data_IF_994239952816
#
_entry.id   IF_994239952816
#
_cell.length_a   1.000
_cell.length_b   1.000
_cell.length_c   1.000
_cell.angle_alpha   90.00
_cell.angle_beta   90.00
_cell.angle_gamma   90.00
#
_symmetry.space_group_name_H-M   'P 1'
#
loop_
_entity.id
_entity.type
_entity.pdbx_description
1 polymer ?
#
# COMPACT_ATOMS: atom_id res chain seq x y z
N UNK A 1 27.01 -5.56 -1.59
CA UNK A 1 28.28 -4.41 -1.22
C UNK A 1 27.19 -3.06 -1.40
N UNK A 2 27.68 -1.69 -0.69
CA UNK A 2 26.89 -1.06 -0.51
C UNK A 2 26.62 -0.19 -1.13
N UNK A 3 25.33 0.59 -1.67
CA UNK A 3 25.61 1.69 -2.72
C UNK A 3 25.45 3.16 -1.87
N UNK A 4 25.63 4.19 -2.52
CA UNK A 4 25.31 5.57 -1.95
C UNK A 4 23.85 5.50 -2.11
N UNK A 5 23.12 6.37 -0.73
CA UNK A 5 21.99 6.53 -0.61
C UNK A 5 21.24 7.52 -1.39
N UNK A 6 21.91 8.31 -2.27
CA UNK A 6 21.62 9.28 -3.14
C UNK A 6 21.01 8.56 -4.38
N UNK A 7 21.57 7.74 -4.68
CA UNK A 7 21.57 6.73 -5.99
C UNK A 7 20.61 5.66 -5.89
N UNK A 8 20.19 5.23 -4.36
CA UNK A 8 19.27 4.31 -4.38
C UNK A 8 18.04 5.24 -4.05
N UNK A 9 17.98 6.46 -3.87
CA UNK A 9 16.60 7.44 -3.31
C UNK A 9 16.69 7.68 -5.63
N UNK A 10 17.51 8.26 -6.00
CA UNK A 10 17.29 8.46 -7.35
C UNK A 10 16.61 7.25 -8.14
N UNK A 11 17.39 6.27 -8.03
CA UNK A 11 16.52 4.94 -8.78
C UNK A 11 15.03 4.71 -8.02
N UNK A 12 14.52 4.96 -6.78
CA UNK A 12 13.62 4.18 -6.31
C UNK A 12 12.41 5.71 -6.98
N UNK A 13 13.08 7.02 -6.98
CA UNK A 13 11.76 8.01 -7.35
C UNK A 13 11.66 7.94 -8.65
N UNK A 14 12.69 7.75 -10.27
CA UNK A 14 12.55 7.73 -11.04
C UNK A 14 11.99 5.96 -11.66
N UNK A 15 11.96 5.33 -10.75
CA UNK A 15 11.27 3.85 -10.98
C UNK A 15 9.59 3.63 -10.41
N UNK A 16 9.81 5.06 -9.88
CA UNK A 16 8.34 5.06 -9.17
C UNK A 16 7.55 5.98 -9.82
N UNK A 17 8.46 6.76 -10.78
CA UNK A 17 8.20 8.32 -11.54
C UNK A 17 7.10 9.36 -10.84
N UNK A 18 7.80 9.00 -9.46
CA UNK A 18 7.49 9.71 -8.36
C UNK A 18 7.07 11.69 -8.63
N UNK A 19 7.98 12.36 -9.85
CA UNK A 19 7.95 13.23 -10.08
C UNK A 19 6.51 13.74 -11.20
N UNK A 20 5.84 12.61 -11.65
CA UNK A 20 4.35 13.45 -12.35
C UNK A 20 3.47 13.08 -11.50
N UNK A 21 3.62 12.24 -10.23
CA UNK A 21 2.33 11.99 -9.13
C UNK A 21 1.96 13.04 -8.38
N UNK A 22 1.08 14.37 -8.20
CA UNK A 22 1.10 14.87 -7.12
C UNK A 22 0.43 13.76 -5.73
N UNK A 23 0.94 14.36 -4.53
CA UNK A 23 0.33 13.80 -3.44
C UNK A 23 0.49 14.31 -2.43
N UNK A 24 -0.32 14.08 -1.17
CA UNK A 24 -0.67 14.56 0.26
C UNK A 24 0.70 14.73 1.36
N UNK A 25 1.60 14.14 0.69
CA UNK A 25 2.83 13.52 1.94
C UNK A 25 3.97 13.58 0.81
N UNK A 26 5.04 14.03 1.63
CA UNK A 26 6.30 13.98 0.35
C UNK A 26 6.97 12.65 0.41
N UNK A 27 7.04 12.01 -1.35
CA UNK A 27 7.81 10.81 -1.59
C UNK A 27 9.15 10.54 -1.64
N UNK A 28 10.15 9.77 -1.05
CA UNK A 28 11.39 9.90 -1.46
C UNK A 28 11.44 9.66 -0.08
N UNK A 29 12.96 10.34 0.24
CA UNK A 29 13.66 10.69 1.16
C UNK A 29 13.34 11.90 2.60
N UNK A 30 12.36 10.88 3.56
CA UNK A 30 12.24 11.85 4.36
C UNK A 30 12.97 12.14 5.61
N UNK A 31 13.63 10.73 6.19
CA UNK A 31 14.92 11.18 7.07
C UNK A 31 15.94 11.14 6.79
N UNK A 32 16.89 11.59 6.89
CA UNK A 32 18.79 11.16 6.21
C UNK A 32 19.31 10.67 7.33
N UNK A 33 19.83 9.19 7.00
CA UNK A 33 20.90 8.95 8.26
C UNK A 33 22.26 8.75 7.58
N UNK A 34 23.06 7.30 7.21
CA UNK A 34 24.31 7.29 6.76
C UNK A 34 24.08 7.18 5.16
N UNK A 35 25.45 7.52 4.81
CA UNK A 35 25.17 7.85 3.44
C UNK A 35 25.19 6.69 2.14
N UNK A 36 25.50 5.49 3.20
CA UNK A 36 25.67 4.44 2.12
C UNK A 36 24.90 2.83 2.92
N UNK A 37 24.36 2.46 2.13
CA UNK A 37 22.97 1.46 2.12
C UNK A 37 23.37 -0.33 1.61
N UNK A 38 23.59 -1.17 2.60
CA UNK A 38 23.98 -2.35 2.11
C UNK A 38 22.86 -3.13 2.60
N UNK A 39 21.84 -2.26 3.90
CA UNK A 39 20.60 -3.41 4.57
C UNK A 39 19.18 -2.69 4.37
N UNK A 40 18.34 -3.00 3.74
CA UNK A 40 16.79 -2.37 3.68
C UNK A 40 16.07 -3.13 4.84
N UNK A 41 15.32 -2.24 5.28
CA UNK A 41 14.17 -3.21 6.19
C UNK A 41 12.89 -2.30 5.73
N UNK A 42 12.08 -2.84 4.95
CA UNK A 42 10.16 -2.28 4.48
C UNK A 42 9.69 -2.91 5.35
N UNK A 43 8.16 -1.99 5.44
CA UNK A 43 7.18 -1.88 6.25
C UNK A 43 6.06 -1.39 5.78
N UNK A 44 5.03 -1.39 6.04
CA UNK A 44 3.52 -0.45 5.52
C UNK A 44 4.42 0.61 5.74
N UNK A 45 3.97 0.86 7.40
CA UNK A 45 4.27 1.96 8.17
C UNK A 45 5.10 2.19 8.99
N UNK A 46 5.89 3.75 9.24
CA UNK A 46 6.85 4.10 9.82
C UNK A 46 6.65 4.32 11.34
N UNK A 47 6.04 2.82 11.94
CA UNK A 47 5.37 2.89 13.46
C UNK A 47 7.28 2.93 14.15
N UNK A 48 6.45 2.99 15.86
CA UNK A 48 7.71 3.12 16.83
C UNK A 48 8.03 1.40 16.62
N UNK A 49 7.06 0.63 16.36
CA UNK A 49 7.70 -1.63 16.40
C UNK A 49 7.87 -1.53 15.15
N UNK A 50 8.25 -0.93 13.92
CA UNK A 50 8.62 -1.10 12.68
C UNK A 50 10.02 -0.56 13.06
N UNK A 51 10.84 0.86 13.75
CA UNK A 51 11.91 1.35 13.90
C UNK A 51 12.37 0.60 15.09
N UNK A 52 11.68 0.11 15.84
CA UNK A 52 12.84 -0.79 17.08
C UNK A 52 13.25 -2.02 16.28
N UNK A 53 12.45 -2.51 15.20
CA UNK A 53 12.82 -3.89 15.18
C UNK A 53 13.50 -3.67 13.89
N UNK A 54 13.57 -2.79 13.31
CA UNK A 54 14.77 -2.30 12.28
C UNK A 54 16.49 -2.14 13.08
N UNK A 55 15.80 -1.23 13.62
CA UNK A 55 17.22 -1.04 14.52
C UNK A 55 17.49 -2.27 14.78
N UNK A 56 17.19 -3.49 16.00
CA UNK A 56 17.55 -4.79 16.15
C UNK A 56 17.92 -5.25 14.76
N UNK A 57 17.03 -5.42 13.20
CA UNK A 57 17.79 -6.09 12.39
C UNK A 57 19.21 -5.44 11.55
N UNK A 58 19.61 -4.12 12.40
CA UNK A 58 20.71 -3.41 11.76
C UNK A 58 20.21 -2.54 10.82
N UNK A 59 19.49 -2.19 10.22
CA UNK A 59 18.69 -1.77 9.01
C UNK A 59 20.00 0.09 9.01
N UNK A 60 20.38 0.12 7.84
CA UNK A 60 20.58 1.59 6.74
C UNK A 60 19.69 2.04 6.68
N UNK A 61 18.71 1.23 6.24
CA UNK A 61 17.53 2.21 5.85
C UNK A 61 15.90 1.70 6.35
N UNK A 62 14.99 2.27 6.45
CA UNK A 62 13.94 2.08 6.30
C UNK A 62 12.79 2.44 5.00
N UNK A 63 12.60 1.13 4.61
CA UNK A 63 11.14 1.73 3.12
C UNK A 63 9.78 1.56 3.71
N UNK A 64 9.07 2.18 3.76
CA UNK A 64 7.59 2.26 3.91
C UNK A 64 6.79 2.69 2.92
N UNK A 65 5.65 2.63 3.13
CA UNK A 65 4.13 3.40 2.22
C UNK A 65 3.55 4.24 3.06
N UNK A 66 3.57 4.16 4.72
CA UNK A 66 3.30 5.34 5.18
C UNK A 66 4.35 5.78 6.03
N UNK A 67 5.03 6.96 5.58
CA UNK A 67 5.76 7.56 6.31
C UNK A 67 5.29 8.93 7.15
N UNK A 68 5.49 10.07 7.50
CA UNK A 68 5.66 11.27 8.18
C UNK A 68 5.53 12.64 6.77
N UNK A 69 4.72 13.46 7.78
CA UNK A 69 5.01 14.78 7.23
C UNK A 69 3.89 15.19 6.24
N UNK A 70 2.71 14.71 6.67
CA UNK A 70 1.20 14.51 6.10
C UNK A 70 0.78 15.77 5.78
N UNK A 71 0.39 16.23 4.55
CA UNK A 71 -0.89 17.95 4.53
C UNK A 71 -1.68 18.07 5.25
N UNK A 72 -1.38 19.22 6.71
CA UNK A 72 -2.27 19.30 7.50
C UNK A 72 -1.66 18.78 9.16
N UNK A 73 -0.59 17.80 9.02
CA UNK A 73 -0.04 17.60 9.82
C UNK A 73 0.63 18.67 10.60
N UNK A 74 0.52 18.54 12.08
CA UNK A 74 1.45 19.64 12.81
C UNK A 74 2.91 19.63 12.77
N UNK A 75 3.26 20.66 12.16
CA UNK A 75 4.85 20.55 11.79
C UNK A 75 6.11 20.16 12.93
N UNK A 76 5.07 20.87 14.28
CA UNK A 76 6.23 20.37 15.58
C UNK A 76 6.62 19.33 16.01
N UNK A 77 7.89 18.89 16.25
CA UNK A 77 8.41 17.85 16.43
C UNK A 77 8.35 17.71 17.93
N UNK A 78 7.10 16.83 18.65
CA UNK A 78 6.97 16.66 20.04
C UNK A 78 6.56 15.42 19.78
N UNK A 79 5.91 14.81 21.29
CA UNK A 79 5.28 13.25 21.63
C UNK A 79 5.77 12.23 20.85
N UNK A 80 4.97 11.34 19.87
CA UNK A 80 4.96 10.35 19.21
C UNK A 80 6.16 10.50 17.99
N UNK A 81 5.72 11.72 17.25
CA UNK A 81 6.83 12.10 15.95
C UNK A 81 8.45 11.70 16.79
N UNK A 82 8.17 13.35 18.17
CA UNK A 82 9.61 13.11 18.53
C UNK A 82 10.49 11.58 18.96
N UNK A 83 9.35 10.62 19.12
CA UNK A 83 10.13 9.88 19.20
C UNK A 83 10.50 8.90 18.10
N UNK A 84 9.77 8.80 17.41
CA UNK A 84 10.14 8.00 16.12
C UNK A 84 11.68 8.79 15.37
N UNK A 85 11.50 10.22 15.14
CA UNK A 85 12.28 11.02 14.47
C UNK A 85 13.62 10.81 15.28
N UNK A 86 13.69 10.86 16.82
CA UNK A 86 14.83 10.42 17.65
C UNK A 86 15.22 9.15 17.38
N UNK A 87 14.65 8.07 17.30
CA UNK A 87 15.02 6.76 16.92
C UNK A 87 15.87 6.64 15.73
N UNK A 88 15.36 7.01 14.64
CA UNK A 88 16.24 7.21 13.28
C UNK A 88 17.34 7.94 13.50
N UNK A 89 17.65 9.03 14.10
CA UNK A 89 18.70 10.03 14.11
C UNK A 89 19.44 9.55 15.25
N UNK A 90 19.53 9.06 16.07
CA UNK A 90 20.29 8.41 16.78
C UNK A 90 21.03 7.54 16.25
N UNK A 91 20.17 6.34 15.74
CA UNK A 91 20.62 5.11 14.80
C UNK A 91 21.48 5.34 13.48
N UNK A 92 21.03 6.85 13.04
CA UNK A 92 21.94 6.70 11.58
C UNK A 92 20.95 6.09 10.46
N UNK A 93 19.82 5.60 10.93
CA UNK A 93 18.97 5.26 10.00
C UNK A 93 17.66 6.13 8.32
N UNK A 94 18.11 5.82 7.57
CA UNK A 94 16.98 7.04 6.35
C UNK A 94 16.02 6.22 6.89
N UNK A 95 14.90 7.01 6.52
CA UNK A 95 13.57 6.63 6.02
C UNK A 95 13.16 7.01 4.66
N UNK A 96 12.66 5.94 3.90
CA UNK A 96 12.07 6.55 2.63
C UNK A 96 10.70 6.05 2.47
N UNK A 97 10.05 6.87 2.29
CA UNK A 97 8.29 6.31 2.15
C UNK A 97 7.70 7.12 0.84
N UNK A 98 7.31 6.28 0.21
CA UNK A 98 6.10 5.90 -1.44
C UNK A 98 4.88 5.36 -0.71
N UNK A 99 4.44 6.88 -1.09
CA UNK A 99 2.45 6.80 -0.57
C UNK A 99 1.97 6.19 -2.44
N UNK A 100 1.11 7.09 -2.90
CA UNK A 100 0.39 6.90 -4.31
C UNK A 100 1.35 6.41 -5.63
N UNK A 101 2.66 7.03 -5.70
CA UNK A 101 3.53 6.58 -6.49
C UNK A 101 3.97 4.68 -6.38
N UNK A 102 3.73 4.94 -5.05
CA UNK A 102 3.70 2.81 -4.83
C UNK A 102 2.72 2.37 -4.98
N UNK A 103 1.19 2.69 -4.96
CA UNK A 103 0.11 2.63 -5.18
C UNK A 103 -0.42 2.28 -7.26
N UNK A 104 -0.02 3.95 -7.28
CA UNK A 104 0.03 3.44 -8.97
C UNK A 104 0.92 2.99 -9.64
N UNK A 105 2.08 2.42 -9.16
CA UNK A 105 2.86 1.55 -9.97
C UNK A 105 2.51 0.52 -10.49
N UNK A 106 2.79 0.02 -12.14
CA UNK A 106 1.83 -1.38 -12.82
C UNK A 106 2.96 -2.51 -11.89
N UNK A 107 4.22 -2.30 -11.72
CA UNK A 107 4.98 -3.92 -11.29
C UNK A 107 4.86 -3.83 -10.07
N UNK A 108 5.12 -3.38 -9.27
CA UNK A 108 5.19 -3.12 -7.83
C UNK A 108 4.28 -2.66 -6.81
N UNK A 109 3.21 -1.73 -7.55
CA UNK A 109 2.45 -0.86 -6.75
C UNK A 109 1.37 -1.85 -6.33
N UNK A 110 0.71 -1.31 -4.86
CA UNK A 110 0.25 -2.34 -4.44
C UNK A 110 -1.31 -2.58 -4.91
N UNK A 111 -2.01 -2.15 -5.59
CA UNK A 111 -3.33 -2.77 -6.42
C UNK A 111 -2.95 -3.60 -6.86
N UNK A 112 -1.79 -3.59 -8.05
CA UNK A 112 -1.51 -4.43 -8.64
C UNK A 112 -0.73 -6.13 -8.30
N UNK A 113 -0.19 -5.91 -6.49
CA UNK A 113 0.50 -6.84 -6.16
C UNK A 113 -0.85 -7.49 -5.29
N UNK A 114 -1.70 -6.73 -4.90
CA UNK A 114 -2.74 -7.58 -4.14
C UNK A 114 -3.79 -8.42 -5.47
N UNK A 115 -3.53 -7.66 -6.75
CA UNK A 115 -4.35 -8.24 -7.57
C UNK A 115 -3.90 -9.74 -7.76
N UNK A 116 -2.58 -9.94 -8.07
CA UNK A 116 -1.19 -11.15 -8.09
C UNK A 116 -1.86 -12.15 -6.68
N UNK A 117 -2.07 -11.43 -5.57
CA UNK A 117 -2.37 -12.24 -4.65
C UNK A 117 -3.58 -12.90 -4.44
N UNK A 118 -5.19 -12.55 -5.34
CA UNK A 118 -5.96 -12.70 -5.43
C UNK A 118 -6.55 -13.08 -7.10
N UNK A 119 -5.53 -13.56 -7.76
CA UNK A 119 -5.81 -14.18 -9.06
C UNK A 119 -6.87 -13.29 -9.70
N UNK A 120 -6.71 -11.96 -9.64
CA UNK A 120 -7.39 -11.30 -10.58
C UNK A 120 -6.70 -10.78 -11.74
N UNK A 121 -6.95 -10.96 -12.87
CA UNK A 121 -6.62 -10.39 -14.48
C UNK A 121 -7.03 -8.94 -14.24
N UNK A 122 -5.78 -7.91 -14.65
CA UNK A 122 -6.10 -6.12 -14.65
C UNK A 122 -6.53 -6.20 -15.46
N UNK A 123 -7.84 -4.99 -15.73
CA UNK A 123 -8.22 -4.95 -17.28
C UNK A 123 -7.64 -3.47 -16.99
N UNK A 124 -7.90 -2.57 -16.27
CA UNK A 124 -7.47 -0.93 -16.26
C UNK A 124 -7.27 -0.30 -15.37
N UNK A 125 -7.46 1.09 -15.29
CA UNK A 125 -8.05 2.14 -13.77
C UNK A 125 -9.35 1.59 -13.61
N UNK A 126 -9.88 1.67 -12.64
CA UNK A 126 -11.37 2.02 -12.17
C UNK A 126 -12.11 3.24 -12.35
N UNK A 127 -11.47 4.38 -12.98
CA UNK A 127 -11.73 5.53 -13.67
C UNK A 127 -10.72 5.89 -14.35
N UNK A 128 -11.06 5.70 -16.13
CA UNK A 128 -10.00 6.08 -16.67
C UNK A 128 -10.14 7.35 -17.09
N UNK A 129 -10.79 8.12 -16.95
CA UNK A 129 -11.40 9.73 -16.95
C UNK A 129 -10.78 10.20 -15.91
N UNK A 130 -10.66 9.89 -14.33
CA UNK A 130 -9.95 10.64 -13.61
C UNK A 130 -8.58 9.81 -12.67
N UNK A 131 -7.56 10.30 -13.16
CA UNK A 131 -6.47 10.60 -12.79
C UNK A 131 -6.29 10.45 -11.05
N UNK A 132 -7.29 10.84 -10.29
CA UNK A 132 -6.81 10.75 -9.08
C UNK A 132 -7.56 9.57 -8.58
N UNK A 133 -8.41 8.83 -9.01
CA UNK A 133 -8.74 7.73 -8.30
C UNK A 133 -7.99 6.71 -8.55
N UNK A 134 -7.36 6.50 -7.81
CA UNK A 134 -6.00 5.12 -7.82
C UNK A 134 -6.33 3.67 -7.67
N UNK A 135 -8.07 3.56 -7.47
CA UNK A 135 -8.63 2.31 -8.00
C UNK A 135 -7.88 1.38 -9.28
N UNK A 136 -8.19 -0.38 -9.42
CA UNK A 136 -7.71 -0.68 -10.41
C UNK A 136 -9.33 -1.50 -11.17
N UNK A 137 -9.53 -2.06 -11.83
CA UNK A 137 -10.58 -2.78 -12.42
C UNK A 137 -10.26 -4.11 -12.90
N UNK A 138 -10.73 -5.11 -13.13
CA UNK A 138 -10.05 -6.54 -13.47
C UNK A 138 -11.06 -7.64 -13.13
N UNK A 139 -11.12 -8.72 -13.64
CA UNK A 139 -12.04 -10.00 -13.93
C UNK A 139 -11.35 -11.31 -13.48
N UNK A 140 -12.39 -12.47 -12.66
CA UNK A 140 -11.81 -13.47 -12.37
C UNK A 140 -11.88 -14.56 -13.18
N UNK A 141 -10.93 -15.63 -13.21
CA UNK A 141 -11.34 -16.62 -14.58
C UNK A 141 -12.47 -17.17 -14.56
N UNK A 142 -12.93 -17.44 -13.66
CA UNK A 142 -14.38 -18.49 -13.52
C UNK A 142 -15.09 -17.24 -12.55
N UNK A 143 -16.05 -17.23 -12.52
CA UNK A 143 -17.23 -16.33 -11.77
C UNK A 143 -17.82 -17.54 -10.28
N UNK A 144 -17.83 -16.65 -9.31
CA UNK A 144 -17.57 -17.47 -8.01
C UNK A 144 -18.65 -16.77 -7.04
N UNK A 145 -18.98 -17.21 -5.91
CA UNK A 145 -19.87 -16.26 -4.68
C UNK A 145 -19.32 -15.26 -4.07
N UNK A 146 -19.74 -14.41 -3.80
CA UNK A 146 -19.45 -13.14 -3.01
C UNK A 146 -18.35 -13.53 -1.37
N UNK A 147 -18.95 -15.12 -1.10
CA UNK A 147 -18.85 -15.43 0.29
C UNK A 147 -17.41 -16.22 -0.47
N UNK A 148 -17.27 -17.18 -1.19
CA UNK A 148 -15.76 -17.35 -1.66
C UNK A 148 -15.19 -16.69 -2.56
N UNK A 149 -15.57 -16.00 -2.86
CA UNK A 149 -14.12 -14.45 -3.41
C UNK A 149 -13.72 -13.96 -1.73
N UNK A 150 -14.92 -13.86 -0.91
CA UNK A 150 -14.36 -13.02 0.81
C UNK A 150 -13.24 -14.68 1.28
N UNK A 151 -13.68 -15.73 1.30
CA UNK A 151 -13.12 -16.55 1.49
C UNK A 151 -11.56 -16.78 1.05
N UNK A 152 -11.40 -16.28 -0.31
CA UNK A 152 -10.24 -16.04 -0.84
C UNK A 152 -9.50 -15.37 -0.32
N UNK A 153 -10.25 -14.03 -0.04
CA UNK A 153 -9.35 -12.88 0.29
C UNK A 153 -9.18 -12.99 1.48
N UNK A 154 -9.40 -13.94 2.24
CA UNK A 154 -9.25 -14.20 3.39
C UNK A 154 -8.10 -14.99 4.11
N UNK A 155 -7.42 -16.01 3.01
CA UNK A 155 -6.94 -16.78 3.05
C UNK A 155 -5.18 -15.95 2.87
N UNK A 156 -5.59 -15.16 1.30
CA UNK A 156 -4.48 -14.53 1.04
C UNK A 156 -4.12 -13.38 2.23
N UNK A 157 -5.05 -12.75 2.63
CA UNK A 157 -4.48 -11.64 3.40
C UNK A 157 -4.13 -12.01 4.90
N UNK A 158 -4.88 -13.31 5.09
CA UNK A 158 -4.48 -13.77 7.10
C UNK A 158 -5.36 -13.14 7.73
N UNK A 159 -6.52 -12.52 7.10
CA UNK A 159 -8.00 -11.83 8.00
C UNK A 159 -8.97 -11.98 7.59
N UNK A 160 -9.76 -12.16 8.49
CA UNK A 160 -11.36 -11.99 7.91
C UNK A 160 -11.62 -10.66 7.37
N UNK A 161 -12.30 -10.50 6.58
CA UNK A 161 -12.66 -9.25 5.76
C UNK A 161 -14.30 -9.16 6.29
N UNK A 162 -14.71 -7.57 6.29
CA UNK A 162 -15.80 -7.14 6.37
C UNK A 162 -16.77 -7.76 4.89
N UNK A 163 -17.52 -8.22 4.66
CA UNK A 163 -18.48 -8.67 3.39
C UNK A 163 -20.33 -7.79 3.61
N UNK A 164 -20.17 -7.04 2.74
CA UNK A 164 -21.48 -6.89 2.16
C UNK A 164 -21.90 -7.36 1.27
N UNK A 165 -22.75 -8.26 0.76
CA UNK A 165 -23.39 -9.14 0.04
C UNK A 165 -25.02 -8.37 -0.65
N UNK A 166 -24.20 -8.10 -2.10
CA UNK A 166 -24.76 -7.40 -3.09
C UNK A 166 -25.35 -8.97 -4.51
N UNK A 167 -24.35 -8.41 -5.08
CA UNK A 167 -24.27 -9.32 -6.28
C UNK A 167 -24.11 -10.92 -6.08
N UNK A 168 -24.99 -11.83 -6.52
CA UNK A 168 -24.47 -13.27 -6.21
C UNK A 168 -23.63 -14.28 -7.13
N UNK A 169 -23.33 -13.39 -7.98
CA UNK A 169 -22.14 -14.09 -8.28
C UNK A 169 -20.81 -13.27 -9.05
N UNK A 170 -20.02 -12.94 -8.51
CA UNK A 170 -18.56 -12.41 -8.88
C UNK A 170 -17.76 -12.84 -10.00
N UNK A 171 -17.42 -11.90 -11.37
CA UNK A 171 -16.77 -12.52 -12.18
C UNK A 171 -16.17 -10.85 -12.80
N UNK A 172 -15.95 -9.87 -12.72
CA UNK A 172 -15.67 -8.21 -12.22
C UNK A 172 -15.32 -7.35 -10.90
N UNK A 173 -14.39 -7.07 -10.90
CA UNK A 173 -13.99 -6.94 -9.68
C UNK A 173 -13.06 -5.62 -9.82
N UNK A 174 -13.59 -4.25 -9.17
CA UNK A 174 -12.75 -3.50 -8.83
C UNK A 174 -12.38 -3.17 -7.57
N UNK A 175 -11.20 -2.54 -7.10
CA UNK A 175 -10.44 -2.46 -6.02
C UNK A 175 -9.45 -0.98 -5.84
N UNK A 176 -9.43 -0.93 -4.10
CA UNK A 176 -8.06 0.08 -3.93
C UNK A 176 -7.66 -0.56 -3.11
N UNK A 177 -6.70 -0.49 -2.75
CA UNK A 177 -6.02 -0.90 -1.26
C UNK A 177 -6.10 0.39 -0.25
N UNK A 178 -5.47 -0.29 0.57
CA UNK A 178 -6.10 1.33 1.81
C UNK A 178 -7.17 1.98 1.63
N UNK A 179 -7.35 3.06 2.20
CA UNK A 179 -8.21 4.04 2.48
C UNK A 179 -9.04 4.00 1.29
N UNK A 180 -9.78 3.25 0.46
CA UNK A 180 -9.83 3.23 -1.19
C UNK A 180 -11.72 3.53 -0.87
N UNK A 181 -12.44 3.11 0.35
CA UNK A 181 -13.81 2.92 0.20
C UNK A 181 -14.95 4.10 -0.27
N UNK A 182 -14.11 5.21 -0.66
CA UNK A 182 -15.04 6.33 -1.09
C UNK A 182 -14.62 6.12 -2.54
N UNK A 183 -14.33 5.60 -3.27
CA UNK A 183 -14.40 5.24 -4.86
C UNK A 183 -15.22 4.08 -4.98
N UNK A 184 -16.47 3.72 -4.04
CA UNK A 184 -17.58 2.43 -4.29
C UNK A 184 -18.33 3.17 -5.30
N UNK A 185 -18.70 4.46 -5.54
CA UNK A 185 -19.72 5.15 -6.53
C UNK A 185 -18.81 4.86 -7.89
N UNK A 186 -17.43 5.33 -8.28
CA UNK A 186 -16.80 5.02 -9.38
C UNK A 186 -16.68 3.61 -9.81
N UNK A 187 -17.02 2.52 -8.52
CA UNK A 187 -17.11 0.96 -8.63
C UNK A 187 -18.51 1.15 -9.78
N UNK A 188 -19.15 0.93 -9.00
CA UNK A 188 -21.12 1.07 -9.65
C UNK A 188 -20.69 1.62 -11.26
N UNK A 189 -20.19 2.40 -11.54
CA UNK A 189 -20.16 3.48 -12.80
C UNK A 189 -19.21 2.37 -13.82
N UNK A 190 -18.31 1.59 -13.12
CA UNK A 190 -17.77 0.51 -13.90
C UNK A 190 -18.53 -0.22 -13.59
N UNK A 191 -19.19 -0.64 -13.70
CA UNK A 191 -20.33 -1.88 -13.96
C UNK A 191 -19.40 -3.18 -12.87
N UNK A 192 -19.24 -3.17 -11.80
CA UNK A 192 -18.36 -4.07 -11.34
C UNK A 192 -19.35 -5.41 -10.34
N UNK A 193 -18.97 -6.17 -10.22
CA UNK A 193 -19.73 -6.93 -9.54
C UNK A 193 -19.74 -7.28 -7.96
N UNK A 194 -18.33 -6.41 -7.29
CA UNK A 194 -17.86 -6.41 -6.20
C UNK A 194 -17.02 -5.21 -6.48
N UNK A 195 -16.69 -4.65 -5.30
CA UNK A 195 -15.61 -3.60 -5.01
C UNK A 195 -14.70 -4.39 -3.59
N UNK A 196 -13.77 -3.92 -3.93
CA UNK A 196 -12.74 -4.35 -2.83
C UNK A 196 -11.80 -3.01 -1.95
N UNK A 197 -11.86 -2.89 -0.65
CA UNK A 197 -11.61 -2.25 -0.48
C UNK A 197 -10.15 -2.11 1.02
N UNK A 198 -9.33 -1.81 1.72
CA UNK A 198 -9.04 -2.04 3.03
C UNK A 198 -9.94 -1.60 4.15
N UNK A 199 -11.00 -0.25 4.11
CA UNK A 199 -11.68 -0.09 4.54
C UNK A 199 -13.17 0.24 4.45
N UNK A 200 -14.34 0.56 5.27
CA UNK A 200 -15.73 0.72 4.62
C UNK A 200 -15.75 1.98 5.83
N UNK A 201 -16.72 2.96 5.42
CA UNK A 201 -17.63 3.54 6.27
C UNK A 201 -19.42 3.21 6.36
N UNK A 202 -19.76 3.94 6.90
CA UNK A 202 -21.19 4.13 6.84
C UNK A 202 -21.98 3.68 5.83
N UNK A 203 -21.35 5.03 4.60
CA UNK A 203 -22.21 5.33 3.78
C UNK A 203 -21.82 3.86 2.56
N UNK A 204 -20.60 3.60 2.85
CA UNK A 204 -20.30 2.48 2.56
C UNK A 204 -21.27 1.05 2.51
N UNK A 205 -22.25 0.80 3.63
CA UNK A 205 -22.84 -0.07 2.95
C UNK A 205 -24.56 0.16 2.77
N UNK A 206 -24.66 1.52 2.88
CA UNK A 206 -25.90 1.94 1.93
C UNK A 206 -25.48 1.95 0.10
N UNK A 207 -24.50 2.78 -0.24
CA UNK A 207 -23.92 2.70 -1.44
C UNK A 207 -23.91 1.47 -2.18
N UNK A 208 -23.68 0.28 -1.09
CA UNK A 208 -23.70 -1.29 -1.62
C UNK A 208 -24.63 -1.82 -1.75
N UNK A 209 -25.79 -1.72 -0.91
CA UNK A 209 -26.66 -2.64 -0.88
C UNK A 209 -27.64 -1.67 -1.46
N UNK A 210 -28.41 -0.54 -2.05
CA UNK A 210 -28.71 0.00 -2.72
C UNK A 210 -28.24 0.22 -4.77
N UNK A 211 -26.70 -0.69 -4.88
CA UNK A 211 -26.67 -0.24 -6.27
C UNK A 211 -26.36 -2.05 -6.44
N UNK A 212 -26.95 -3.08 -5.61
CA UNK A 212 -26.94 -4.17 -5.70
C UNK A 212 -24.90 -4.76 -6.17
N UNK A 213 -24.00 -4.38 -5.55
CA UNK A 213 -22.68 -4.37 -5.74
C UNK A 213 -22.17 -5.41 -3.95
N UNK A 214 -21.52 -6.22 -4.36
CA UNK A 214 -20.68 -6.83 -3.42
C UNK A 214 -19.77 -6.08 -2.76
N UNK A 215 -19.24 -5.79 -1.49
CA UNK A 215 -18.41 -4.83 -1.10
C UNK A 215 -17.63 -5.68 0.03
N UNK A 216 -16.45 -5.68 -0.22
CA UNK A 216 -15.15 -6.12 1.02
C UNK A 216 -14.30 -4.96 2.03
N UNK A 217 -13.96 -4.95 2.98
CA UNK A 217 -13.64 -4.09 3.47
C UNK A 217 -12.27 -5.34 3.95
N UNK A 218 -11.06 -5.53 3.42
CA UNK A 218 -10.57 -6.08 3.61
C UNK A 218 -9.11 -5.90 4.65
N UNK A 219 -8.79 -4.84 5.37
CA UNK A 219 -8.26 -4.44 6.12
C UNK A 219 -6.83 -3.03 5.35
N UNK A 220 -6.83 -1.94 5.56
CA UNK A 220 -5.98 -1.00 5.48
C UNK A 220 -4.66 -1.44 5.08
N UNK A 221 -4.30 -1.80 6.26
CA UNK A 221 -2.80 -2.52 6.44
C UNK A 221 -2.44 -3.63 5.27
N UNK A 222 -3.41 -5.23 5.78
CA UNK A 222 -3.40 -5.96 5.25
C UNK A 222 -3.21 -5.95 3.29
N UNK A 223 -3.83 -4.86 3.15
CA UNK A 223 -4.21 -4.55 1.47
C UNK A 223 -3.03 -4.11 1.13
N UNK A 224 -2.07 -3.07 1.83
CA UNK A 224 -0.75 -2.77 1.46
C UNK A 224 0.92 -3.34 1.67
N UNK A 225 0.70 -4.64 2.47
CA UNK A 225 2.16 -5.16 2.72
C UNK A 225 2.70 -5.33 1.36
N UNK A 226 2.00 -5.51 0.09
CA UNK A 226 2.67 -6.11 -0.73
C UNK A 226 3.80 -5.23 -1.93
N UNK A 227 3.05 -4.25 -1.80
CA UNK A 227 3.99 -2.86 -2.39
C UNK A 227 5.74 -2.53 -2.46
N UNK A 228 5.18 -2.46 -0.77
CA UNK A 228 6.77 -2.13 0.12
C UNK A 228 7.46 -3.15 -0.17
N UNK A 229 6.89 -4.53 -0.21
CA UNK A 229 7.82 -5.62 0.10
C UNK A 229 8.77 -5.60 -2.06
N UNK A 230 7.73 -5.76 -2.92
CA UNK A 230 7.86 -5.81 -4.29
C UNK A 230 8.41 -4.54 -4.40
N UNK A 231 9.14 -3.46 -4.36
CA UNK A 231 9.90 -2.23 -4.11
C UNK A 231 11.35 -2.48 -3.48
N UNK A 232 11.60 -3.27 -2.81
CA UNK A 232 12.45 -3.28 -1.38
C UNK A 232 12.94 -4.68 -1.99
N UNK A 233 12.55 -5.56 -2.73
CA UNK A 233 12.89 -6.50 -3.42
C UNK A 233 12.97 -5.91 -4.71
N UNK A 234 12.76 -4.73 -5.18
CA UNK A 234 13.23 -4.70 -6.36
C UNK A 234 14.83 -3.90 -6.43
N UNK A 235 14.72 -3.17 -5.32
CA UNK A 235 15.90 -2.21 -5.05
C UNK A 235 17.09 -3.30 -4.57
N UNK A 236 16.73 -4.20 -3.71
CA UNK A 236 17.50 -5.01 -3.39
C UNK A 236 18.06 -5.69 -4.22
N UNK A 237 17.83 -6.91 -5.07
CA UNK A 237 18.43 -7.06 -6.84
C UNK A 237 18.73 -6.33 -7.56
N UNK A 238 18.42 -4.95 -7.53
CA UNK A 238 19.17 -3.84 -8.32
C UNK A 238 20.53 -3.33 -8.20
N UNK A 239 20.86 -3.27 -6.66
CA UNK A 239 22.07 -3.48 -6.30
C UNK A 239 22.72 -4.12 -5.38
N UNK A 240 22.22 -5.30 -5.45
CA UNK A 240 22.73 -6.28 -4.81
C UNK A 240 22.80 -6.24 -2.97
N UNK A 241 21.79 -5.75 -2.39
CA UNK A 241 21.64 -5.38 -1.54
C UNK A 241 21.05 -6.78 -0.54
N UNK A 242 20.98 -6.54 0.99
CA UNK A 242 19.62 -7.07 1.79
C UNK A 242 18.33 -6.53 2.04
N UNK A 243 17.69 -7.01 2.15
CA UNK A 243 16.46 -7.01 2.32
C UNK A 243 15.48 -8.10 3.11
N UNK A 244 14.92 -7.29 4.16
CA UNK A 244 13.67 -8.02 5.17
C UNK A 244 12.56 -6.89 5.24
N UNK A 245 11.42 -7.83 4.95
CA UNK A 245 9.89 -6.96 5.29
C UNK A 245 9.83 -7.87 6.75
N UNK A 246 9.28 -6.27 7.77
CA UNK A 246 8.64 -7.07 8.57
C UNK A 246 7.61 -6.88 8.76
N UNK A 247 6.36 -7.40 9.20
CA UNK A 247 5.31 -7.21 9.21
C UNK A 247 4.71 -6.64 10.56
N UNK A 248 3.87 -5.44 10.83
CA UNK A 248 3.83 -4.83 12.28
C UNK A 248 2.17 -5.29 12.06
N UNK A 249 1.88 -6.03 12.81
CA UNK A 249 0.21 -6.52 12.49
C UNK A 249 -0.54 -5.15 13.51
N UNK A 250 -1.59 -4.87 12.19
CA UNK A 250 -2.28 -4.00 12.30
C UNK A 250 -3.85 -4.67 12.32
N UNK A 251 -4.99 -4.15 13.02
CA UNK A 251 -6.10 -4.59 12.95
C UNK A 251 -7.20 -4.07 11.64
N UNK A 252 -6.53 -2.77 11.33
CA UNK A 252 -7.33 -1.76 10.58
C UNK A 252 -6.84 -2.37 9.23
#
# INVERSE_FOLDING_TARGET
>A
MAVALSTLVEEANRYLNCAAISDYCPNGLQVEGRPQVLRIVSGVTASQALLDAAVEAQADLILVHHGYFWKGEDPCITGMKQRRLKTLLKHDISLLAYHLPLDLHPDVGNNVQLAKQLDITVEGPLDPNNAKVVGLVGSLAEPVTARDFARRVQEALGREPLLIEGSAMIRRVGWCTGGGQGYIDQAVLAGVDLYLSGEASEQTFHSARENDISFIAAGHHATERYGVQALGDYLARRFALEHLFIDCPNPI
#
